data_IF_898178679049
#
_entry.id   IF_898178679049
#
_cell.length_a   1.000
_cell.length_b   1.000
_cell.length_c   1.000
_cell.angle_alpha   90.00
_cell.angle_beta   90.00
_cell.angle_gamma   90.00
#
_symmetry.space_group_name_H-M   'P 1'
#
loop_
_entity.id
_entity.type
_entity.pdbx_description
1 polymer ?
#
# COMPACT_ATOMS: atom_id res chain seq x y z
N UNK A 1 43.50 7.83 58.66
CA UNK A 1 43.35 7.50 60.01
C UNK A 1 41.88 7.27 60.15
N UNK A 2 41.38 5.91 59.70
CA UNK A 2 40.65 4.82 60.46
C UNK A 2 39.50 5.16 60.57
N UNK A 3 37.95 4.79 60.41
CA UNK A 3 37.23 4.71 60.93
C UNK A 3 36.24 3.54 59.77
N UNK A 4 36.09 2.93 60.57
CA UNK A 4 35.21 1.25 60.65
C UNK A 4 33.64 1.40 60.71
N UNK A 5 32.49 0.35 60.43
CA UNK A 5 31.86 0.07 61.07
C UNK A 5 30.21 0.71 60.63
N UNK A 6 28.82 0.15 60.54
CA UNK A 6 28.64 -1.14 60.37
C UNK A 6 27.78 -1.50 59.85
N UNK A 7 27.28 -3.25 59.65
CA UNK A 7 25.94 -3.72 59.40
C UNK A 7 24.63 -3.52 59.99
N UNK A 8 23.49 -3.10 59.61
CA UNK A 8 22.28 -3.98 59.92
C UNK A 8 21.48 -4.29 58.82
N UNK A 9 21.02 -5.61 59.12
CA UNK A 9 20.02 -6.17 58.69
C UNK A 9 19.03 -6.57 59.12
N UNK A 10 17.60 -6.75 58.76
CA UNK A 10 16.37 -7.38 59.25
C UNK A 10 14.82 -5.67 59.10
N UNK A 11 14.03 -6.18 58.08
CA UNK A 11 13.16 -7.11 57.95
C UNK A 11 11.60 -6.30 58.84
N UNK A 12 10.44 -6.18 57.45
CA UNK A 12 9.45 -6.52 58.56
C UNK A 12 8.61 -4.92 58.58
N UNK A 13 7.65 -4.82 57.42
CA UNK A 13 5.81 -4.30 58.05
C UNK A 13 5.26 -4.01 56.67
N UNK A 14 4.84 -4.53 56.05
CA UNK A 14 3.19 -4.95 55.45
C UNK A 14 2.77 -3.82 54.75
N UNK A 15 2.17 -4.22 53.11
CA UNK A 15 0.64 -4.27 52.23
C UNK A 15 -0.41 -2.93 52.16
N UNK A 16 0.01 -2.31 50.83
CA UNK A 16 -1.19 -2.21 50.45
C UNK A 16 -0.77 -2.98 48.72
N UNK A 17 -1.45 -3.75 48.50
CA UNK A 17 -2.81 -4.61 48.60
C UNK A 17 -3.51 -3.78 47.03
N UNK A 18 -3.91 -4.58 45.97
CA UNK A 18 -4.53 -4.39 45.05
C UNK A 18 -4.73 -3.85 44.00
N UNK A 19 -4.53 -3.87 42.38
CA UNK A 19 -4.95 -5.28 41.86
C UNK A 19 -4.77 -5.16 40.23
N UNK A 20 -4.15 -6.21 40.19
CA UNK A 20 -4.71 -6.82 38.33
C UNK A 20 -5.39 -6.29 37.62
N UNK A 21 -5.16 -5.19 36.64
CA UNK A 21 -6.08 -5.29 35.44
C UNK A 21 -5.22 -5.57 34.34
N UNK A 22 -5.70 -6.85 33.65
CA UNK A 22 -5.42 -7.40 32.60
C UNK A 22 -6.44 -5.96 31.37
N UNK A 23 -5.37 -5.25 30.99
CA UNK A 23 -6.28 -4.42 29.92
C UNK A 23 -6.46 -5.55 28.75
N UNK A 24 -7.71 -5.53 28.61
CA UNK A 24 -7.99 -6.61 27.09
C UNK A 24 -7.95 -5.01 25.89
N UNK A 25 -7.18 -5.42 25.16
CA UNK A 25 -6.79 -4.70 23.66
C UNK A 25 -8.40 -4.95 22.84
N UNK A 26 -9.06 -4.20 23.08
CA UNK A 26 -10.42 -3.79 22.58
C UNK A 26 -10.11 -2.97 21.08
N UNK A 27 -9.30 -3.80 20.28
CA UNK A 27 -9.97 -3.34 18.52
C UNK A 27 -11.14 -2.76 18.60
N UNK A 28 -11.57 -1.64 18.40
CA UNK A 28 -12.61 -0.43 18.29
C UNK A 28 -12.84 -0.89 16.32
N UNK A 29 -13.13 -1.88 16.15
CA UNK A 29 -13.97 -2.07 14.98
C UNK A 29 -15.66 -1.64 15.13
N UNK A 30 -15.66 -0.42 14.98
CA UNK A 30 -17.03 0.27 14.75
C UNK A 30 -17.17 1.73 14.67
N UNK A 31 -17.00 2.01 13.09
CA UNK A 31 -17.86 3.18 12.87
C UNK A 31 -18.58 3.30 11.62
N UNK A 32 -18.98 1.79 11.12
CA UNK A 32 -19.94 2.16 9.65
C UNK A 32 -21.46 2.02 10.37
N UNK A 33 -21.66 3.00 11.02
CA UNK A 33 -23.19 3.10 10.93
C UNK A 33 -24.34 3.48 9.51
N UNK A 34 -25.28 2.15 9.65
CA UNK A 34 -26.21 2.68 8.68
C UNK A 34 -26.64 3.74 8.37
N UNK A 35 -25.88 5.05 7.58
CA UNK A 35 -27.42 5.98 7.43
C UNK A 35 -28.95 5.54 6.55
N UNK A 36 -29.56 5.23 7.42
CA UNK A 36 -30.97 5.09 6.54
C UNK A 36 -31.49 6.32 6.02
N UNK A 37 -30.91 5.93 4.70
CA UNK A 37 -31.74 7.16 3.84
C UNK A 37 -33.37 6.63 3.48
N UNK A 38 -33.88 7.87 3.78
CA UNK A 38 -35.35 7.73 3.37
C UNK A 38 -35.62 7.48 2.38
N UNK A 39 -36.63 6.43 1.68
CA UNK A 39 -36.78 6.08 0.19
C UNK A 39 -37.26 7.22 -0.62
N UNK A 40 -36.54 7.50 -1.83
CA UNK A 40 -37.91 8.01 -3.13
C UNK A 40 -37.68 7.03 -4.11
N UNK A 41 -38.61 6.36 -4.10
CA UNK A 41 -38.74 5.25 -4.98
C UNK A 41 -37.85 5.82 -7.10
N UNK A 42 -36.82 5.98 -7.22
CA UNK A 42 -36.34 6.07 -8.56
C UNK A 42 -36.94 4.70 -9.46
N UNK A 43 -37.70 4.37 -9.70
CA UNK A 43 -37.93 2.87 -10.89
C UNK A 43 -37.21 3.32 -11.80
N UNK A 44 -35.92 3.26 -12.10
CA UNK A 44 -35.00 2.70 -13.12
C UNK A 44 -35.29 0.94 -13.69
N UNK A 45 -36.02 1.58 -14.26
CA UNK A 45 -36.67 -0.09 -15.11
C UNK A 45 -35.02 -0.33 -15.72
N UNK A 46 -33.61 -1.20 -15.72
CA UNK A 46 -33.21 -1.70 -16.14
C UNK A 46 -33.38 -2.98 -15.40
N UNK A 47 -33.32 -4.57 -16.29
CA UNK A 47 -33.00 -5.59 -15.67
C UNK A 47 -31.90 -5.52 -15.55
N UNK A 48 -31.04 -5.91 -14.21
CA UNK A 48 -29.96 -6.15 -13.37
C UNK A 48 -29.51 -6.76 -14.44
N UNK A 49 -28.31 -6.61 -15.10
CA UNK A 49 -27.13 -7.33 -16.16
C UNK A 49 -26.64 -8.44 -15.27
N UNK A 50 -26.97 -9.11 -15.93
CA UNK A 50 -26.93 -10.77 -15.55
C UNK A 50 -25.70 -10.79 -15.93
N UNK A 51 -24.77 -10.61 -14.79
CA UNK A 51 -23.07 -10.20 -14.40
C UNK A 51 -22.75 -12.01 -14.36
N UNK A 52 -22.03 -12.22 -15.11
CA UNK A 52 -21.29 -13.98 -14.93
C UNK A 52 -20.16 -13.76 -13.77
N UNK A 53 -20.49 -15.33 -13.38
CA UNK A 53 -19.57 -14.80 -12.14
C UNK A 53 -17.90 -14.36 -12.42
N UNK A 54 -17.35 -14.60 -13.78
CA UNK A 54 -16.16 -14.48 -14.26
C UNK A 54 -16.33 -12.68 -14.13
N UNK A 55 -17.40 -12.15 -14.35
CA UNK A 55 -17.29 -10.64 -14.39
C UNK A 55 -17.74 -9.73 -12.91
N UNK A 56 -18.03 -10.73 -11.62
CA UNK A 56 -17.87 -10.18 -10.19
C UNK A 56 -16.60 -9.94 -9.64
N UNK A 57 -16.69 -9.09 -8.64
CA UNK A 57 -15.54 -8.78 -7.97
C UNK A 57 -15.21 -10.23 -7.28
N UNK A 58 -14.09 -10.75 -6.95
CA UNK A 58 -14.13 -11.71 -6.10
C UNK A 58 -12.11 -11.69 -5.29
N UNK A 59 -12.37 -11.81 -4.09
CA UNK A 59 -10.42 -11.59 -3.98
C UNK A 59 -9.90 -12.91 -3.71
N UNK A 60 -8.84 -13.11 -4.20
CA UNK A 60 -7.73 -14.16 -4.09
C UNK A 60 -7.43 -14.10 -3.01
N UNK A 61 -6.69 -13.01 -2.12
CA UNK A 61 -6.16 -13.34 -0.89
C UNK A 61 -5.25 -11.15 -0.66
N UNK A 62 -4.59 -11.43 0.39
CA UNK A 62 -4.03 -10.42 0.66
C UNK A 62 -2.95 -10.30 1.21
N UNK A 63 -2.09 -9.53 1.55
CA UNK A 63 -0.61 -9.11 2.15
C UNK A 63 -0.36 -8.06 3.14
N UNK A 64 0.24 -8.68 3.92
CA UNK A 64 0.46 -7.05 5.05
C UNK A 64 2.01 -6.79 4.73
N UNK A 65 2.24 -5.94 4.30
CA UNK A 65 3.43 -5.62 4.51
C UNK A 65 4.10 -4.73 5.20
N UNK A 66 5.03 -4.67 5.97
CA UNK A 66 5.99 -3.91 7.26
C UNK A 66 7.02 -3.47 6.59
N UNK A 67 7.30 -2.25 6.88
CA UNK A 67 8.77 -1.70 6.00
C UNK A 67 9.44 -0.83 7.26
N UNK A 68 10.83 -1.24 7.89
CA UNK A 68 11.54 -0.97 8.74
C UNK A 68 12.77 -0.46 8.74
N UNK A 69 13.15 0.69 8.57
CA UNK A 69 14.46 0.77 8.83
C UNK A 69 15.44 0.56 9.96
N UNK A 70 14.72 -0.18 11.19
CA UNK A 70 15.24 -0.92 12.36
C UNK A 70 16.34 -2.46 12.25
N UNK A 71 16.30 -2.21 10.75
CA UNK A 71 16.62 -3.51 10.36
C UNK A 71 18.54 -3.65 9.56
N UNK A 72 18.48 -2.44 9.05
CA UNK A 72 19.63 -2.22 8.33
C UNK A 72 20.54 -1.32 8.58
N UNK A 73 20.01 -0.30 9.62
CA UNK A 73 21.31 0.50 10.01
C UNK A 73 21.99 1.32 9.03
N UNK A 74 21.51 2.20 8.06
CA UNK A 74 21.27 2.46 7.18
C UNK A 74 20.40 3.70 7.17
N UNK A 75 20.13 4.83 7.87
CA UNK A 75 19.57 5.71 7.25
C UNK A 75 19.77 6.78 6.02
N UNK A 76 19.01 6.48 5.18
CA UNK A 76 18.47 7.28 3.67
C UNK A 76 17.30 7.36 4.20
N UNK A 77 16.70 8.55 4.89
CA UNK A 77 15.03 8.82 3.98
C UNK A 77 14.16 8.37 4.28
N UNK A 78 13.12 7.37 4.40
CA UNK A 78 11.85 6.60 5.10
C UNK A 78 12.07 5.58 5.93
N UNK A 79 11.33 6.00 6.87
CA UNK A 79 11.67 5.38 8.38
C UNK A 79 10.74 3.75 8.59
N UNK A 80 9.43 4.71 8.30
CA UNK A 80 8.47 2.96 8.08
C UNK A 80 7.46 3.20 7.45
N UNK A 81 6.98 2.20 6.94
CA UNK A 81 5.22 2.18 6.44
C UNK A 81 4.97 0.39 6.81
N UNK A 82 3.17 0.86 7.05
CA UNK A 82 2.61 -0.82 7.29
C UNK A 82 1.60 -0.38 6.11
N UNK A 83 1.22 -1.41 4.91
CA UNK A 83 0.59 -1.82 4.04
C UNK A 83 -0.32 -3.15 4.28
N UNK A 84 -1.70 -3.25 4.14
CA UNK A 84 -2.40 -4.32 3.81
C UNK A 84 -2.89 -3.76 2.39
N UNK A 85 -2.69 -5.09 1.89
CA UNK A 85 -2.64 -5.37 0.10
C UNK A 85 -3.79 -6.19 -0.37
N UNK A 86 -4.99 -5.92 -0.99
CA UNK A 86 -6.14 -7.63 -1.26
C UNK A 86 -5.91 -7.33 -2.71
N UNK A 87 -5.83 -8.42 -3.30
CA UNK A 87 -5.90 -8.63 -5.02
C UNK A 87 -7.55 -9.73 -5.14
N UNK A 88 -7.91 -9.31 -6.02
CA UNK A 88 -8.69 -9.69 -6.50
C UNK A 88 -8.49 -11.19 -7.57
N UNK A 89 -9.09 -12.09 -7.76
CA UNK A 89 -9.40 -13.35 -8.84
C UNK A 89 -9.45 -12.52 -9.90
N UNK A 90 -8.38 -12.62 -11.23
CA UNK A 90 -8.37 -11.87 -12.37
C UNK A 90 -10.00 -12.47 -12.74
N UNK A 91 -10.49 -11.30 -13.71
CA UNK A 91 -11.75 -10.87 -14.16
C UNK A 91 -12.14 -11.49 -15.76
N UNK A 92 -12.57 -11.86 -16.04
CA UNK A 92 -12.61 -12.59 -17.22
C UNK A 92 -13.63 -11.28 -18.52
N UNK A 93 -13.12 -11.54 -19.56
CA UNK A 93 -13.99 -11.04 -20.69
C UNK A 93 -13.94 -9.75 -20.29
N UNK A 94 -14.97 -9.08 -21.41
CA UNK A 94 -14.93 -7.62 -21.44
C UNK A 94 -15.38 -7.14 -20.12
N UNK A 95 -14.85 -6.24 -19.56
CA UNK A 95 -15.04 -5.15 -18.08
C UNK A 95 -16.72 -4.34 -18.13
N UNK A 96 -17.38 -4.84 -17.04
CA UNK A 96 -18.43 -4.16 -17.21
C UNK A 96 -18.73 -3.57 -15.71
N UNK A 97 -18.35 -1.67 -15.77
CA UNK A 97 -18.52 -1.24 -14.39
C UNK A 97 -19.74 -1.57 -14.13
N UNK A 98 -20.80 -1.49 -14.01
CA UNK A 98 -22.32 -2.00 -13.63
C UNK A 98 -21.89 -3.06 -12.56
N UNK A 99 -20.79 -3.94 -13.14
CA UNK A 99 -21.41 -5.43 -12.30
C UNK A 99 -19.94 -5.43 -11.08
N UNK A 100 -19.46 -4.17 -10.99
CA UNK A 100 -18.68 -3.82 -9.82
C UNK A 100 -18.99 -3.14 -8.55
N UNK A 101 -18.72 -3.29 -6.73
CA UNK A 101 -18.78 -2.11 -6.16
C UNK A 101 -18.80 -0.81 -6.99
N UNK A 102 -19.55 0.10 -6.40
CA UNK A 102 -19.83 1.72 -7.07
C UNK A 102 -18.64 2.36 -7.34
N UNK A 103 -17.60 2.35 -6.10
CA UNK A 103 -16.60 3.09 -6.43
C UNK A 103 -15.25 2.63 -7.06
N UNK A 104 -15.72 1.60 -7.72
CA UNK A 104 -14.42 0.95 -8.21
C UNK A 104 -15.29 0.42 -9.76
N UNK A 105 -16.49 0.70 -9.49
CA UNK A 105 -16.87 1.39 -11.22
C UNK A 105 -16.75 2.26 -11.51
N UNK A 106 -16.94 3.37 -10.87
CA UNK A 106 -16.56 4.91 -11.43
C UNK A 106 -15.08 5.01 -11.56
N UNK A 107 -14.27 4.18 -10.72
CA UNK A 107 -12.66 4.61 -11.05
C UNK A 107 -12.52 3.38 -12.53
N UNK A 108 -13.24 2.61 -12.80
CA UNK A 108 -13.22 2.24 -14.04
C UNK A 108 -13.78 2.58 -15.25
N UNK A 109 -15.13 3.44 -14.88
CA UNK A 109 -15.18 4.56 -15.82
C UNK A 109 -14.34 5.90 -16.72
N UNK A 110 -13.92 6.15 -14.82
CA UNK A 110 -12.91 7.23 -15.27
C UNK A 110 -11.89 6.66 -16.14
N UNK A 111 -11.15 5.99 -15.59
CA UNK A 111 -9.87 5.13 -16.77
C UNK A 111 -10.37 5.33 -18.06
N UNK A 112 -11.31 4.95 -18.22
CA UNK A 112 -12.10 4.63 -20.33
C UNK A 112 -12.20 6.15 -20.79
N UNK A 113 -12.78 7.24 -20.00
CA UNK A 113 -12.78 8.34 -20.46
C UNK A 113 -11.35 9.00 -20.23
N UNK A 114 -10.45 8.74 -19.27
CA UNK A 114 -9.28 9.32 -19.20
C UNK A 114 -8.24 8.72 -20.00
N UNK A 115 -8.07 7.15 -20.35
CA UNK A 115 -7.47 6.30 -21.42
C UNK A 115 -8.07 5.62 -21.95
N UNK A 116 -8.62 5.76 -23.27
CA UNK A 116 -9.63 4.91 -23.84
C UNK A 116 -9.03 3.20 -24.22
N UNK A 117 -7.96 3.57 -24.85
CA UNK A 117 -6.83 3.08 -25.08
C UNK A 117 -6.72 1.55 -23.52
N UNK A 118 -7.05 2.00 -22.89
CA UNK A 118 -6.66 1.04 -21.57
C UNK A 118 -7.84 -0.26 -21.51
N UNK A 119 -8.47 0.10 -21.74
CA UNK A 119 -10.07 -1.00 -21.96
C UNK A 119 -10.12 -1.65 -23.01
N UNK A 120 -9.45 -1.25 -24.61
CA UNK A 120 -9.58 -1.84 -25.88
C UNK A 120 -8.87 -3.74 -25.53
N UNK A 121 -9.76 -3.94 -26.22
CA UNK A 121 -9.10 -5.44 -26.55
C UNK A 121 -8.30 -5.24 -27.65
N UNK A 122 -6.62 -6.13 -27.55
CA UNK A 122 -5.77 -5.80 -28.50
C UNK A 122 -5.74 -7.43 -29.44
N UNK A 123 -6.88 -8.29 -29.35
CA UNK A 123 -6.67 -9.25 -30.31
C UNK A 123 -7.84 -10.60 -29.27
N UNK A 124 -7.27 -11.48 -30.20
CA UNK A 124 -8.97 -12.83 -29.86
C UNK A 124 -8.35 -13.65 -28.29
N UNK A 125 -7.41 -13.19 -27.84
CA UNK A 125 -6.84 -13.81 -26.73
C UNK A 125 -7.45 -12.85 -25.48
N UNK A 126 -7.91 -13.42 -24.14
CA UNK A 126 -8.40 -12.22 -23.35
C UNK A 126 -7.51 -11.80 -22.27
N UNK A 127 -7.24 -10.57 -22.52
CA UNK A 127 -6.50 -9.70 -21.11
C UNK A 127 -7.15 -10.30 -20.05
N UNK A 128 -6.08 -10.93 -19.19
CA UNK A 128 -5.96 -11.32 -17.65
C UNK A 128 -6.06 -10.29 -16.81
N UNK A 129 -7.15 -9.64 -16.08
CA UNK A 129 -7.33 -8.41 -15.51
C UNK A 129 -7.68 -8.62 -14.07
N UNK A 130 -6.85 -7.84 -13.25
CA UNK A 130 -7.29 -8.12 -11.52
C UNK A 130 -7.20 -6.66 -10.69
N UNK A 131 -7.85 -6.82 -9.96
CA UNK A 131 -8.27 -5.07 -8.75
C UNK A 131 -7.03 -5.79 -8.13
N UNK A 132 -6.29 -4.93 -6.98
CA UNK A 132 -5.55 -4.76 -6.35
C UNK A 132 -6.08 -3.20 -5.75
N UNK A 133 -6.31 -3.77 -4.22
CA UNK A 133 -6.64 -2.90 -3.21
C UNK A 133 -5.58 -2.43 -1.97
N UNK A 134 -4.88 -1.48 -2.02
CA UNK A 134 -4.06 -1.11 -0.68
C UNK A 134 -4.41 -0.37 0.20
N UNK A 135 -4.33 -0.52 1.14
CA UNK A 135 -4.88 0.45 2.61
C UNK A 135 -3.54 0.32 3.48
N UNK A 136 -2.96 1.72 3.55
CA UNK A 136 -1.33 1.85 3.90
C UNK A 136 -1.15 2.97 4.72
N UNK A 137 0.00 3.29 6.07
CA UNK A 137 0.38 4.14 6.09
C UNK A 137 1.42 4.50 5.88
N UNK A 138 2.73 5.53 5.51
CA UNK A 138 4.08 5.92 5.42
C UNK A 138 4.41 7.07 6.17
N UNK A 139 5.90 7.09 6.64
CA UNK A 139 6.46 7.99 8.05
C UNK A 139 7.71 8.52 7.24
N UNK A 140 7.93 9.92 6.52
CA UNK A 140 9.25 10.38 6.69
C UNK A 140 9.49 10.95 7.88
N UNK A 141 11.22 10.72 8.23
CA UNK A 141 11.55 11.70 9.11
C UNK A 141 12.81 11.92 8.48
N UNK A 142 13.68 12.86 9.23
CA UNK A 142 14.66 13.42 8.88
C UNK A 142 15.85 12.78 8.99
N UNK A 143 16.97 12.66 8.79
CA UNK A 143 18.30 11.28 9.26
C UNK A 143 18.52 12.09 10.79
N UNK A 144 18.59 13.12 11.25
CA UNK A 144 18.61 13.54 12.56
C UNK A 144 17.39 13.45 13.61
N UNK A 145 16.70 12.42 14.10
CA UNK A 145 15.91 11.86 14.63
C UNK A 145 15.54 12.57 16.34
N UNK A 146 16.50 13.56 16.93
CA UNK A 146 17.04 13.95 18.09
C UNK A 146 16.59 15.39 18.16
N UNK A 147 16.70 15.81 16.97
CA UNK A 147 16.21 17.12 16.77
C UNK A 147 14.65 17.73 17.33
N UNK A 148 14.45 18.79 17.86
CA UNK A 148 12.84 19.34 18.01
C UNK A 148 12.57 20.29 17.16
N UNK A 149 13.40 20.97 17.01
CA UNK A 149 13.67 22.44 15.83
C UNK A 149 13.19 22.10 14.50
N UNK A 150 12.61 22.75 13.42
CA UNK A 150 12.54 22.75 12.30
C UNK A 150 13.77 22.43 11.37
N UNK A 151 13.80 21.53 10.71
CA UNK A 151 15.49 21.44 9.89
C UNK A 151 15.34 21.53 8.46
N UNK A 152 15.55 22.79 8.15
CA UNK A 152 15.23 23.55 6.54
C UNK A 152 16.37 23.03 5.55
N UNK A 153 17.16 22.38 6.07
CA UNK A 153 18.00 21.63 4.88
C UNK A 153 17.86 20.05 5.04
N UNK A 154 16.87 19.37 5.66
CA UNK A 154 17.13 18.29 5.46
C UNK A 154 14.92 17.54 5.20
N UNK A 155 14.75 16.73 4.71
CA UNK A 155 13.46 16.15 4.52
C UNK A 155 12.69 16.56 6.16
N UNK A 156 11.23 17.18 5.77
CA UNK A 156 10.26 17.28 6.98
C UNK A 156 9.56 16.03 7.59
N UNK A 157 9.41 16.19 8.68
CA UNK A 157 8.61 14.50 9.44
C UNK A 157 7.31 15.00 8.63
N UNK A 158 7.09 14.07 8.28
CA UNK A 158 6.13 14.03 6.91
C UNK A 158 4.65 12.07 7.26
N UNK A 159 3.83 12.00 7.70
CA UNK A 159 2.96 11.20 7.72
C UNK A 159 1.97 10.96 6.19
N UNK A 160 1.80 9.91 5.97
CA UNK A 160 0.51 9.51 4.72
C UNK A 160 0.14 8.22 5.31
N UNK A 161 -1.02 8.48 4.99
CA UNK A 161 -2.15 7.54 5.23
C UNK A 161 -3.53 7.68 4.21
N UNK A 162 -3.42 6.59 3.83
CA UNK A 162 -4.04 6.37 1.97
C UNK A 162 -4.62 4.99 1.69
N UNK A 163 -5.48 5.43 0.89
CA UNK A 163 -5.87 4.23 0.04
C UNK A 163 -5.74 4.26 -1.85
N UNK A 164 -5.41 3.49 -2.07
CA UNK A 164 -4.98 2.87 -3.45
C UNK A 164 -5.97 1.81 -4.06
N UNK A 165 -6.21 1.94 -5.19
CA UNK A 165 -7.15 1.06 -6.18
C UNK A 165 -6.55 1.31 -7.24
N UNK A 166 -5.62 -0.14 -7.51
CA UNK A 166 -5.14 -0.20 -9.61
C UNK A 166 -5.42 -1.24 -10.05
N UNK A 167 -5.84 -1.69 -11.29
CA UNK A 167 -6.10 -1.96 -12.23
C UNK A 167 -4.92 -2.84 -13.10
N UNK A 168 -4.65 -3.92 -13.08
CA UNK A 168 -3.62 -4.57 -13.71
C UNK A 168 -4.35 -5.26 -14.49
N UNK A 169 -3.48 -5.04 -15.83
CA UNK A 169 -4.02 -5.70 -17.26
C UNK A 169 -2.85 -6.43 -17.79
N UNK A 170 -3.10 -7.68 -17.82
CA UNK A 170 -1.66 -8.70 -18.55
C UNK A 170 -2.30 -8.59 -19.76
N UNK A 171 -1.59 -8.33 -21.16
CA UNK A 171 -1.84 -8.56 -22.29
C UNK A 171 -0.75 -9.43 -22.73
N UNK A 172 -1.21 -10.17 -23.71
CA UNK A 172 -0.17 -11.18 -24.86
C UNK A 172 -0.67 -10.38 -26.55
N UNK A 173 -0.17 -9.54 -26.91
CA UNK A 173 -0.92 -9.13 -28.35
C UNK A 173 -0.59 -10.36 -29.64
N UNK A 174 -1.63 -10.83 -30.29
CA UNK A 174 -1.33 -11.68 -30.83
C UNK A 174 -0.01 -12.22 -32.03
N UNK A 175 0.00 -13.21 -32.15
CA UNK A 175 1.94 -13.37 -32.48
C UNK A 175 3.09 -12.70 -32.37
N UNK A 176 2.76 -12.30 -31.23
CA UNK A 176 3.98 -11.11 -30.58
C UNK A 176 5.01 -11.86 -29.86
N UNK A 177 6.34 -11.75 -29.88
CA UNK A 177 7.07 -12.48 -28.77
C UNK A 177 6.94 -11.62 -27.21
N UNK A 178 6.31 -11.11 -27.09
CA UNK A 178 6.51 -10.38 -26.10
C UNK A 178 4.84 -10.27 -25.29
N UNK A 179 5.18 -9.87 -24.02
CA UNK A 179 3.60 -9.51 -23.01
C UNK A 179 4.25 -8.17 -22.53
N UNK A 180 2.92 -7.74 -22.13
CA UNK A 180 2.51 -6.41 -21.33
C UNK A 180 1.88 -6.32 -19.98
N UNK A 181 2.22 -6.01 -19.22
CA UNK A 181 1.61 -4.99 -17.74
C UNK A 181 1.41 -3.92 -17.95
N UNK A 182 -0.06 -3.33 -17.87
CA UNK A 182 -0.40 -2.71 -17.80
C UNK A 182 -0.45 -1.92 -16.48
N UNK A 183 -0.74 -1.38 -15.92
CA UNK A 183 -1.20 -0.57 -14.75
C UNK A 183 -1.56 0.27 -14.05
N UNK A 184 -2.80 0.84 -13.95
CA UNK A 184 -3.38 1.84 -13.34
C UNK A 184 -4.26 2.10 -11.97
N UNK A 185 -3.11 2.58 -10.90
CA UNK A 185 -3.38 3.35 -10.60
C UNK A 185 -3.89 4.32 -9.46
N UNK A 186 -4.94 4.53 -9.08
CA UNK A 186 -5.51 6.03 -7.97
C UNK A 186 -5.30 5.68 -6.58
N UNK A 187 -4.63 6.51 -5.64
CA UNK A 187 -4.20 6.78 -4.64
C UNK A 187 -4.85 8.00 -3.97
N UNK A 188 -5.31 8.03 -3.02
CA UNK A 188 -6.31 9.05 -2.38
C UNK A 188 -5.51 9.29 -0.84
N UNK A 189 -5.46 9.92 -0.40
CA UNK A 189 -5.44 10.00 1.07
C UNK A 189 -4.71 10.67 2.10
N UNK A 190 -4.35 11.38 3.02
CA UNK A 190 -4.35 12.30 4.20
C UNK A 190 -2.65 12.60 4.17
N UNK A 191 -1.92 13.91 4.04
CA UNK A 191 -0.68 14.13 4.39
C UNK A 191 -1.01 14.82 5.88
N UNK A 192 0.09 14.59 6.86
CA UNK A 192 -0.09 15.68 7.75
C UNK A 192 -0.47 14.94 8.84
N UNK A 193 -0.64 15.56 10.05
CA UNK A 193 -0.88 15.50 11.42
C UNK A 193 -2.28 14.53 11.33
N UNK A 194 -3.05 14.28 10.32
CA UNK A 194 -4.46 13.56 10.10
C UNK A 194 -3.95 12.08 9.49
N UNK A 195 -2.40 11.50 9.15
CA UNK A 195 -2.43 10.72 8.87
C UNK A 195 -1.88 9.78 10.35
N UNK A 196 -2.21 10.15 11.35
CA UNK A 196 -1.40 9.73 12.56
C UNK A 196 -0.12 9.23 12.54
N UNK A 197 0.65 9.32 11.82
CA UNK A 197 1.86 8.85 11.65
C UNK A 197 2.68 8.88 12.78
N UNK A 198 2.81 10.13 13.44
CA UNK A 198 3.67 10.29 15.15
C UNK A 198 2.62 9.22 15.81
N UNK A 199 1.68 8.96 16.27
CA UNK A 199 1.03 8.01 17.13
C UNK A 199 0.98 6.58 16.89
N UNK A 200 1.27 6.39 15.26
CA UNK A 200 1.71 5.11 15.04
C UNK A 200 2.94 4.68 15.48
N UNK A 201 3.94 5.96 15.53
CA UNK A 201 5.62 5.54 15.99
C UNK A 201 5.65 5.42 17.16
N UNK A 202 5.39 6.33 17.90
CA UNK A 202 5.47 6.74 19.28
C UNK A 202 4.50 5.27 19.93
N UNK A 203 3.62 4.52 19.13
CA UNK A 203 2.57 3.29 19.85
C UNK A 203 4.01 2.28 20.14
N UNK A 204 4.50 1.88 18.31
CA UNK A 204 5.72 1.13 18.32
C UNK A 204 6.67 1.47 19.29
N UNK A 205 7.34 2.52 19.03
CA UNK A 205 8.62 3.32 20.15
C UNK A 205 7.93 2.85 21.71
N UNK A 206 7.06 2.88 22.62
CA UNK A 206 6.72 2.69 23.28
C UNK A 206 6.90 1.51 23.69
N UNK A 207 6.15 0.15 22.82
CA UNK A 207 5.95 -1.16 22.97
C UNK A 207 7.05 -1.51 22.45
N UNK A 208 8.23 -0.91 22.41
CA UNK A 208 9.69 -2.12 22.04
C UNK A 208 10.90 -1.46 23.02
N UNK A 209 10.29 -0.11 23.58
CA UNK A 209 11.45 0.53 24.15
C UNK A 209 12.70 1.27 23.97
N UNK A 210 11.71 1.72 22.63
CA UNK A 210 12.91 2.97 21.84
C UNK A 210 12.55 4.64 21.55
N UNK A 211 13.19 5.14 21.94
CA UNK A 211 12.91 6.77 22.30
C UNK A 211 12.39 7.34 21.22
N UNK A 212 11.37 8.43 22.09
CA UNK A 212 10.63 8.66 20.82
C UNK A 212 10.64 9.83 19.81
N UNK A 213 10.71 10.01 18.99
CA UNK A 213 11.05 11.08 17.86
C UNK A 213 10.24 12.79 18.75
N UNK A 214 10.99 14.09 18.62
CA UNK A 214 10.29 14.56 19.12
C UNK A 214 9.90 16.15 18.52
N UNK A 215 10.53 15.43 16.95
CA UNK A 215 10.63 16.83 16.02
C UNK A 215 9.56 16.91 14.86
N UNK A 216 8.29 15.69 15.77
CA UNK A 216 6.70 15.70 14.73
C UNK A 216 5.66 17.06 15.21
N UNK A 217 6.10 18.30 16.05
CA UNK A 217 5.19 18.74 15.74
C UNK A 217 5.80 20.29 14.77
N UNK A 218 6.78 19.89 14.24
CA UNK A 218 7.40 20.53 12.91
C UNK A 218 7.16 19.66 11.39
N UNK A 219 6.06 18.68 11.49
CA UNK A 219 5.64 18.09 10.39
C UNK A 219 5.14 19.06 9.20
N UNK A 220 4.76 18.48 7.92
CA UNK A 220 4.09 18.64 7.03
C UNK A 220 2.62 19.18 7.57
N UNK A 221 2.09 20.12 7.07
CA UNK A 221 0.35 20.53 7.49
C UNK A 221 -0.39 19.43 6.62
N UNK A 222 -1.67 19.56 7.16
CA UNK A 222 -3.02 18.96 6.87
C UNK A 222 -2.75 19.19 5.55
N UNK A 223 -3.01 18.20 4.14
CA UNK A 223 -3.17 18.43 3.03
C UNK A 223 -3.91 17.01 2.18
N UNK A 224 -4.76 17.27 1.73
CA UNK A 224 -5.71 15.99 0.65
C UNK A 224 -4.40 15.44 0.07
N UNK A 225 -4.31 13.94 0.12
CA UNK A 225 -3.22 13.48 -0.30
C UNK A 225 -3.83 12.50 -2.14
N UNK A 226 -3.20 12.64 -3.53
CA UNK A 226 -3.69 12.43 -4.46
C UNK A 226 -2.73 11.95 -5.66
N UNK A 227 -2.88 10.97 -6.07
CA UNK A 227 -1.80 10.29 -7.29
C UNK A 227 -2.53 9.37 -8.31
N UNK A 228 -2.38 9.33 -9.68
CA UNK A 228 -2.82 8.99 -10.31
C UNK A 228 -1.57 8.33 -10.75
N UNK A 229 -1.09 7.00 -11.37
CA UNK A 229 -0.07 6.17 -11.71
C UNK A 229 -0.51 5.47 -12.92
N UNK A 230 0.43 5.68 -14.27
CA UNK A 230 0.58 4.70 -15.23
C UNK A 230 1.37 4.13 -15.74
N UNK A 231 1.72 2.92 -15.21
CA UNK A 231 3.03 2.18 -15.58
C UNK A 231 2.46 1.08 -16.68
N UNK A 232 3.31 0.57 -17.48
CA UNK A 232 3.78 -0.25 -18.27
C UNK A 232 4.49 -1.10 -18.19
N UNK A 233 5.16 -2.49 -17.98
CA UNK A 233 6.17 -3.41 -18.01
C UNK A 233 5.91 -4.36 -18.99
N UNK A 234 6.89 -4.62 -19.98
CA UNK A 234 6.99 -5.38 -20.60
C UNK A 234 8.25 -6.96 -20.84
N UNK A 235 8.02 -7.53 -21.26
CA UNK A 235 8.84 -9.02 -21.25
C UNK A 235 8.71 -9.79 -22.23
N UNK A 236 9.47 -10.80 -22.34
CA UNK A 236 9.29 -11.67 -23.54
C UNK A 236 8.00 -12.55 -23.05
N UNK A 237 7.30 -12.91 -24.27
CA UNK A 237 6.04 -14.16 -23.91
C UNK A 237 6.81 -15.54 -23.35
N UNK A 238 6.31 -15.52 -22.00
CA UNK A 238 6.43 -17.05 -22.03
C UNK A 238 4.95 -17.75 -21.33
N UNK A 239 5.07 -19.86 -21.45
CA UNK A 239 3.80 -19.79 -20.90
C UNK A 239 3.74 -20.30 -19.78
N UNK A 240 2.70 -20.83 -18.99
CA UNK A 240 2.58 -21.15 -17.62
C UNK A 240 3.05 -20.40 -16.84
N UNK A 241 2.68 -21.01 -15.25
CA UNK A 241 2.95 -20.01 -14.13
C UNK A 241 4.31 -19.81 -13.57
N UNK A 242 5.20 -20.99 -14.43
CA UNK A 242 6.42 -21.08 -13.88
C UNK A 242 7.67 -21.16 -14.81
N UNK A 243 8.82 -21.09 -15.15
CA UNK A 243 9.66 -21.14 -15.75
C UNK A 243 10.08 -22.53 -15.30
N UNK A 244 10.20 -24.43 -15.87
CA UNK A 244 10.79 -25.10 -14.88
C UNK A 244 12.46 -25.36 -15.39
N UNK A 245 13.34 -25.38 -14.14
CA UNK A 245 14.80 -25.18 -14.14
C UNK A 245 15.47 -24.10 -14.32
N UNK A 246 16.70 -23.90 -14.76
CA UNK A 246 17.54 -22.76 -14.38
C UNK A 246 16.88 -22.20 -15.69
N UNK A 247 16.72 -20.35 -15.49
CA UNK A 247 16.68 -19.76 -16.99
C UNK A 247 16.91 -18.10 -16.47
N UNK A 248 16.69 -17.32 -17.63
CA UNK A 248 16.69 -16.17 -17.32
C UNK A 248 15.39 -14.89 -17.95
N UNK A 249 15.42 -13.95 -17.60
CA UNK A 249 14.72 -12.40 -18.45
C UNK A 249 14.90 -11.38 -17.81
N UNK A 250 14.52 -10.75 -18.92
CA UNK A 250 14.78 -9.32 -18.65
C UNK A 250 13.32 -8.27 -19.11
N UNK A 251 12.80 -7.68 -18.14
CA UNK A 251 11.29 -6.92 -18.19
C UNK A 251 11.88 -5.54 -18.26
N UNK A 252 11.59 -4.66 -19.02
CA UNK A 252 11.69 -3.47 -19.32
C UNK A 252 10.19 -2.98 -18.66
N UNK A 253 10.63 -1.66 -17.82
CA UNK A 253 9.25 -0.72 -17.70
C UNK A 253 9.25 0.83 -17.98
N UNK A 254 8.09 1.44 -18.32
CA UNK A 254 8.09 3.13 -17.61
C UNK A 254 7.34 3.65 -16.78
N UNK A 255 6.71 4.29 -16.28
CA UNK A 255 6.08 5.00 -15.20
C UNK A 255 5.99 6.69 -15.49
N UNK A 256 4.51 6.96 -15.08
CA UNK A 256 4.28 8.30 -15.21
C UNK A 256 3.21 8.06 -13.91
N UNK A 257 3.98 9.18 -12.90
CA UNK A 257 2.70 9.58 -11.64
C UNK A 257 2.70 11.08 -11.79
N UNK A 258 0.95 11.64 -11.25
CA UNK A 258 0.53 12.40 -11.15
C UNK A 258 -0.10 12.83 -10.20
N UNK A 259 0.72 13.84 -9.19
CA UNK A 259 -0.56 14.19 -8.23
C UNK A 259 0.80 15.19 -7.13
N UNK A 260 0.36 15.93 -6.14
CA UNK A 260 0.89 16.07 -5.39
C UNK A 260 1.66 15.12 -3.85
N UNK A 261 1.29 13.69 -4.41
CA UNK A 261 2.03 12.67 -3.30
C UNK A 261 3.74 12.76 -4.62
N UNK A 262 3.10 12.64 -5.15
CA UNK A 262 4.87 12.37 -6.04
C UNK A 262 4.03 12.48 -7.91
N UNK A 263 4.91 13.80 -8.23
CA UNK A 263 4.91 13.65 -9.93
C UNK A 263 6.24 13.66 -10.42
N UNK A 264 6.38 12.41 -11.15
CA UNK A 264 7.38 11.59 -11.48
C UNK A 264 7.38 11.07 -12.98
N UNK A 265 8.09 10.86 -13.71
CA UNK A 265 8.20 10.05 -14.74
C UNK A 265 9.89 9.06 -14.71
N UNK A 266 9.27 7.72 -15.47
CA UNK A 266 10.20 6.55 -15.01
C UNK A 266 10.80 5.93 -15.85
N UNK A 267 11.86 4.64 -16.02
CA UNK A 267 12.14 3.70 -16.64
C UNK A 267 12.70 3.02 -16.09
N UNK A 268 12.88 1.96 -16.69
CA UNK A 268 13.51 0.69 -15.31
C UNK A 268 13.92 -0.64 -16.33
N UNK A 269 14.76 -0.95 -15.89
CA UNK A 269 15.08 -2.62 -16.29
C UNK A 269 15.49 -3.37 -15.39
N UNK A 270 14.83 -4.56 -15.21
CA UNK A 270 15.53 -5.98 -14.42
C UNK A 270 15.60 -6.91 -15.20
N UNK A 271 16.88 -7.57 -14.80
CA UNK A 271 17.51 -8.72 -15.39
C UNK A 271 17.20 -9.84 -14.04
N UNK A 272 16.47 -10.97 -14.22
CA UNK A 272 16.40 -12.12 -13.36
C UNK A 272 16.66 -13.03 -14.00
N UNK A 273 18.10 -14.02 -12.93
CA UNK A 273 18.66 -15.25 -13.63
C UNK A 273 18.04 -15.99 -11.97
N UNK A 274 17.73 -17.48 -12.49
CA UNK A 274 17.87 -18.60 -11.40
C UNK A 274 16.69 -19.81 -11.69
N UNK A 275 16.64 -20.49 -10.51
CA UNK A 275 15.92 -21.61 -10.62
C UNK A 275 14.87 -21.31 -10.48
N UNK A 276 13.09 -21.87 -11.42
CA UNK A 276 12.11 -21.93 -11.49
C UNK A 276 11.80 -20.43 -11.52
N UNK A 277 11.89 -19.78 -12.19
CA UNK A 277 11.73 -18.43 -12.16
C UNK A 277 9.77 -18.71 -12.61
N UNK A 278 9.23 -18.12 -11.48
CA UNK A 278 8.21 -17.43 -11.57
C UNK A 278 7.32 -16.72 -13.52
N UNK A 279 6.57 -16.86 -14.02
CA UNK A 279 6.13 -16.25 -14.90
C UNK A 279 4.95 -14.83 -14.54
N UNK A 280 6.12 -13.87 -13.79
CA UNK A 280 5.31 -12.54 -13.42
C UNK A 280 6.17 -11.61 -14.37
N UNK A 281 5.92 -10.20 -13.70
CA UNK A 281 6.60 -8.89 -14.04
C UNK A 281 7.36 -8.86 -13.31
N UNK A 282 8.12 -9.42 -12.53
CA UNK A 282 9.36 -9.19 -11.80
C UNK A 282 8.69 -8.77 -10.28
N UNK A 283 10.06 -8.08 -9.43
CA UNK A 283 9.72 -7.58 -8.74
C UNK A 283 8.66 -6.72 -8.19
N UNK A 284 8.37 -6.20 -7.15
CA UNK A 284 7.95 -5.15 -7.02
C UNK A 284 8.57 -4.15 -5.94
N UNK A 285 9.85 -3.65 -7.05
CA UNK A 285 11.00 -2.53 -6.55
C UNK A 285 10.24 -1.79 -5.08
N UNK A 286 10.58 -1.75 -3.83
CA UNK A 286 10.11 -0.27 -3.57
C UNK A 286 11.09 0.44 -3.88
N UNK A 287 10.50 1.94 -4.44
CA UNK A 287 11.32 2.77 -5.07
C UNK A 287 11.28 4.11 -4.09
N UNK A 288 12.35 4.27 -3.95
CA UNK A 288 12.86 5.35 -2.17
C UNK A 288 12.11 6.63 -2.44
N UNK A 289 11.67 7.20 -1.41
CA UNK A 289 10.54 8.41 -1.90
C UNK A 289 9.46 8.02 -2.86
N UNK A 290 8.67 7.13 -2.71
CA UNK A 290 7.67 7.04 -3.21
C UNK A 290 6.08 6.50 -1.95
#
# INVERSE_FOLDING_TARGET
MIGVDGYCRSLCGTKVQQSMQCATLLIACALFSPISAFGSDFSLSADPPSCSPGQSLRWRGGTLRLENDLFTGSDRNYTNGVALTAVSRDLQGELRPECLPQPIGLYARFIGWADPGFWRDTGDQPASQNLVVRFGQSMYTPEDKTRTDLIPDDRPYAGLVYLSLAWNRRIHPQAASYEMLDVRELTLGLIGHWSLAEKSQDLVHRVRGIERFRGWDNQLRNEPAFQMAMERKFKPYTEGAVRPGWGSDVIGSYALRVGNIETAASTGVEFRAGWNIPNDFGSYPIRPGA
#
